data_IF_701964239221
#
_entry.id   IF_701964239221
#
_cell.length_a   1.000
_cell.length_b   1.000
_cell.length_c   1.000
_cell.angle_alpha   90.00
_cell.angle_beta   90.00
_cell.angle_gamma   90.00
#
_symmetry.space_group_name_H-M   'P 1'
#
loop_
_entity.id
_entity.type
_entity.pdbx_description
1 polymer ?
#
# COMPACT_ATOMS: atom_id res chain seq x y z
N UNK A 1 30.07 -1.16 14.42
CA UNK A 1 29.60 -1.11 13.82
C UNK A 1 28.70 -2.56 14.56
N UNK A 2 27.37 -2.17 14.87
CA UNK A 2 26.16 -3.00 15.16
C UNK A 2 25.03 -2.69 14.67
N UNK A 3 24.33 -3.55 14.38
CA UNK A 3 22.76 -4.30 13.91
C UNK A 3 21.80 -4.46 14.81
N UNK A 4 20.76 -3.89 15.46
CA UNK A 4 19.76 -4.03 16.55
C UNK A 4 18.78 -3.54 16.46
N UNK A 5 17.83 -3.94 17.44
CA UNK A 5 16.57 -3.54 17.78
C UNK A 5 16.62 -2.48 17.98
N UNK A 6 15.55 -1.18 17.48
CA UNK A 6 15.20 0.35 17.92
C UNK A 6 14.74 -0.01 19.40
N UNK A 7 15.01 1.07 20.10
CA UNK A 7 14.45 1.23 21.41
C UNK A 7 13.59 2.24 21.23
N UNK A 8 12.64 2.84 22.78
CA UNK A 8 11.79 3.88 22.38
C UNK A 8 13.11 5.29 22.76
N UNK A 9 13.85 4.92 23.61
CA UNK A 9 15.08 5.75 23.66
C UNK A 9 15.66 6.49 22.21
N UNK A 10 15.73 5.77 21.51
CA UNK A 10 16.46 6.23 20.30
C UNK A 10 15.52 6.71 18.76
N UNK A 11 14.03 7.13 19.57
CA UNK A 11 12.93 7.51 18.53
C UNK A 11 14.21 9.19 18.02
N UNK A 12 13.98 9.97 18.95
CA UNK A 12 14.72 11.17 18.76
C UNK A 12 15.52 11.32 17.78
N UNK A 13 16.65 10.04 17.64
CA UNK A 13 17.79 9.84 16.87
C UNK A 13 17.11 8.80 15.46
N UNK A 14 16.05 8.33 15.38
CA UNK A 14 15.53 8.00 14.62
C UNK A 14 14.76 8.80 13.71
N UNK A 15 14.31 9.58 13.95
CA UNK A 15 13.11 10.69 13.35
C UNK A 15 14.53 11.57 12.33
N UNK A 16 15.55 11.80 13.34
CA UNK A 16 16.71 12.62 12.58
C UNK A 16 16.69 11.81 11.26
N UNK A 17 16.67 10.71 10.94
CA UNK A 17 17.04 9.88 10.08
C UNK A 17 16.18 9.83 9.06
N UNK A 18 14.95 9.60 9.43
CA UNK A 18 13.49 9.96 8.62
C UNK A 18 13.59 11.34 8.09
N UNK A 19 14.06 12.39 9.01
CA UNK A 19 13.28 13.93 8.18
C UNK A 19 14.73 13.93 7.22
N UNK A 20 15.90 13.12 7.43
CA UNK A 20 17.10 13.76 6.24
C UNK A 20 16.72 12.59 4.66
N UNK A 21 15.52 11.94 5.56
CA UNK A 21 16.24 10.85 4.18
C UNK A 21 14.56 10.88 3.32
N UNK A 22 13.74 11.34 3.92
CA UNK A 22 12.21 11.30 3.52
C UNK A 22 11.64 12.77 3.27
N UNK A 23 12.23 13.71 4.54
CA UNK A 23 11.59 15.04 4.43
C UNK A 23 9.94 15.07 5.11
N UNK A 24 9.37 14.30 5.35
CA UNK A 24 8.32 14.63 6.64
C UNK A 24 8.28 15.18 7.73
N UNK A 25 7.30 15.52 7.87
CA UNK A 25 7.55 16.61 9.22
C UNK A 25 7.06 15.79 10.10
N UNK A 26 7.66 16.62 11.75
CA UNK A 26 7.36 15.79 12.43
C UNK A 26 5.98 15.64 13.50
N UNK A 27 4.92 15.91 12.55
CA UNK A 27 3.69 15.52 13.05
C UNK A 27 3.60 14.10 12.54
N UNK A 28 3.26 14.28 10.97
CA UNK A 28 3.68 12.78 10.59
C UNK A 28 4.23 11.64 11.14
N UNK A 29 5.74 12.43 11.92
CA UNK A 29 6.77 11.14 12.85
C UNK A 29 6.41 10.63 13.78
N UNK A 30 5.56 11.87 14.48
CA UNK A 30 4.75 11.30 15.75
C UNK A 30 3.62 10.15 15.61
N UNK A 31 2.89 10.90 14.49
CA UNK A 31 1.49 9.73 14.09
C UNK A 31 2.53 8.61 14.14
N UNK A 32 3.50 8.21 13.55
CA UNK A 32 4.18 7.27 12.68
C UNK A 32 4.76 6.17 14.34
N UNK A 33 5.34 6.53 14.91
CA UNK A 33 5.80 6.58 15.91
C UNK A 33 5.21 6.05 17.00
N UNK A 34 3.66 6.79 17.34
CA UNK A 34 2.65 6.49 18.48
C UNK A 34 1.77 5.25 17.68
N UNK A 35 1.60 5.07 16.29
CA UNK A 35 0.57 4.13 16.36
C UNK A 35 1.31 3.09 15.43
N UNK A 36 2.08 2.75 14.95
CA UNK A 36 3.07 1.75 14.34
C UNK A 36 4.38 1.18 14.54
N UNK A 37 5.10 2.19 15.36
CA UNK A 37 6.49 2.27 15.46
C UNK A 37 6.42 0.48 16.83
N UNK A 38 7.39 -0.64 16.43
CA UNK A 38 7.35 -1.44 17.83
C UNK A 38 8.98 -1.80 18.13
N UNK A 39 9.24 -2.07 19.14
CA UNK A 39 10.95 -2.23 19.36
C UNK A 39 11.02 -3.91 19.02
N UNK A 40 10.13 -4.68 18.59
CA UNK A 40 10.17 -5.80 17.86
C UNK A 40 10.54 -5.76 16.40
N UNK A 41 10.04 -4.91 15.96
CA UNK A 41 9.97 -4.47 14.26
C UNK A 41 10.76 -3.56 13.27
N UNK A 42 11.43 -2.63 14.03
CA UNK A 42 12.54 -1.19 13.66
C UNK A 42 13.92 -1.97 13.74
N UNK A 43 14.60 -2.47 13.13
CA UNK A 43 16.21 -2.82 12.86
C UNK A 43 16.92 -1.19 13.04
N UNK A 44 18.35 -0.73 13.70
CA UNK A 44 18.57 0.12 12.79
C UNK A 44 20.40 0.06 12.95
N UNK A 45 21.34 0.52 12.34
CA UNK A 45 22.34 0.19 11.75
C UNK A 45 23.14 1.35 12.85
N UNK A 46 23.99 0.90 13.69
CA UNK A 46 24.51 1.42 14.84
C UNK A 46 25.97 2.06 14.81
N UNK A 47 26.96 3.29 14.71
CA UNK A 47 27.79 3.51 14.77
C UNK A 47 28.14 4.71 15.45
N UNK A 48 29.05 4.70 16.02
CA UNK A 48 29.77 5.31 16.80
C UNK A 48 28.67 5.48 18.43
N UNK A 49 27.99 4.45 18.22
CA UNK A 49 26.76 4.50 19.65
C UNK A 49 25.54 5.22 18.62
N UNK A 50 25.64 6.18 17.81
CA UNK A 50 24.38 6.59 17.12
C UNK A 50 24.13 5.72 16.14
N UNK A 51 22.71 5.84 15.94
CA UNK A 51 22.24 5.03 14.66
C UNK A 51 22.20 5.82 13.30
N UNK A 52 22.37 5.18 12.07
CA UNK A 52 22.76 5.54 11.23
C UNK A 52 22.10 5.38 9.66
N UNK A 53 21.41 4.02 9.91
CA UNK A 53 20.54 3.89 9.22
C UNK A 53 19.68 2.99 9.98
N UNK A 54 18.15 2.84 9.55
CA UNK A 54 17.24 2.24 9.74
C UNK A 54 16.23 1.53 8.27
N UNK A 55 15.60 0.24 9.33
CA UNK A 55 13.98 -0.24 8.43
C UNK A 55 13.01 -0.87 9.32
N UNK A 56 11.99 -0.97 8.93
CA UNK A 56 11.05 -1.56 9.81
C UNK A 56 10.88 -2.59 9.06
N UNK A 57 9.95 -3.98 9.68
CA UNK A 57 9.49 -4.79 8.99
C UNK A 57 7.99 -4.93 9.66
N UNK A 58 7.50 -4.95 8.76
CA UNK A 58 5.81 -5.29 8.88
C UNK A 58 5.19 -6.64 8.71
N UNK A 59 4.48 -7.09 9.81
CA UNK A 59 4.20 -8.74 8.91
C UNK A 59 3.16 -8.39 8.07
N UNK A 60 2.98 -9.37 7.18
CA UNK A 60 2.12 -9.31 6.23
C UNK A 60 2.03 -10.63 5.41
N UNK A 61 1.16 -11.50 4.98
CA UNK A 61 1.15 -12.91 4.43
C UNK A 61 0.88 -12.58 2.60
N UNK A 62 1.81 -13.41 2.37
CA UNK A 62 1.31 -13.71 0.37
C UNK A 62 0.88 -15.00 0.75
N UNK A 63 -0.69 -14.42 0.11
CA UNK A 63 -1.75 -15.26 -0.27
C UNK A 63 -1.51 -15.98 -2.15
N UNK A 64 -1.41 -17.76 -1.46
CA UNK A 64 -0.90 -18.19 -2.97
C UNK A 64 -2.58 -19.20 -3.53
N UNK A 65 -2.15 -19.72 -4.43
CA UNK A 65 -3.61 -20.94 -4.92
C UNK A 65 -2.77 -22.24 -3.97
N UNK A 66 -1.85 -22.55 -2.80
CA UNK A 66 -1.86 -23.43 -1.94
C UNK A 66 -1.39 -23.11 -0.44
N UNK A 67 -2.15 -21.79 -0.40
CA UNK A 67 -2.32 -21.31 0.89
C UNK A 67 -1.47 -19.69 1.37
N UNK A 68 -1.12 -19.98 2.34
CA UNK A 68 -0.26 -18.33 3.04
C UNK A 68 1.03 -18.48 3.58
N UNK A 69 1.50 -17.39 2.92
CA UNK A 69 2.87 -17.88 3.45
C UNK A 69 3.33 -15.96 4.16
N UNK A 70 3.57 -16.73 5.53
CA UNK A 70 4.42 -15.62 6.37
C UNK A 70 5.42 -14.30 5.15
N UNK A 71 5.06 -13.07 5.36
CA UNK A 71 6.50 -12.51 4.86
C UNK A 71 6.56 -11.15 5.78
N UNK A 72 7.52 -10.96 5.40
CA UNK A 72 7.68 -9.20 5.89
C UNK A 72 7.21 -7.94 5.17
N UNK A 73 7.22 -7.35 5.04
CA UNK A 73 7.16 -6.01 3.98
C UNK A 73 8.14 -4.82 4.97
N UNK A 74 9.27 -4.80 4.19
CA UNK A 74 10.76 -3.57 4.61
C UNK A 74 9.96 -2.30 4.11
N UNK A 75 9.64 -1.44 5.55
CA UNK A 75 9.38 -0.22 5.19
C UNK A 75 10.74 0.78 5.63
N UNK A 76 10.94 1.98 4.81
CA UNK A 76 11.15 3.19 5.84
C UNK A 76 12.57 2.15 5.62
N UNK A 77 13.94 2.22 4.48
CA UNK A 77 14.80 1.69 3.94
C UNK A 77 15.60 2.96 3.71
N UNK A 78 15.79 3.58 5.03
CA UNK A 78 17.01 4.63 4.79
C UNK A 78 18.08 4.30 5.68
N UNK A 79 19.44 5.31 5.08
CA UNK A 79 20.58 5.37 5.86
C UNK A 79 20.94 7.50 5.71
N UNK A 80 21.57 8.01 6.77
CA UNK A 80 21.91 8.99 6.54
C UNK A 80 23.35 9.41 5.19
N UNK A 81 22.67 10.48 4.56
CA UNK A 81 23.48 10.62 3.26
C UNK A 81 24.82 10.85 3.51
N UNK A 82 25.85 10.97 4.34
CA UNK A 82 26.99 10.58 4.92
C UNK A 82 27.65 9.75 5.33
N UNK A 83 26.72 8.83 5.27
CA UNK A 83 27.05 7.22 5.38
C UNK A 83 26.28 6.41 4.22
N UNK A 84 25.75 6.89 3.16
CA UNK A 84 25.64 6.47 1.98
C UNK A 84 26.34 5.70 1.45
N UNK A 85 26.62 4.67 0.89
CA UNK A 85 27.81 3.79 0.04
C UNK A 85 28.50 2.71 0.49
N UNK A 86 27.80 2.23 1.67
CA UNK A 86 28.72 1.93 3.12
C UNK A 86 27.82 0.05 3.33
N UNK A 87 26.83 -0.23 2.43
CA UNK A 87 25.80 -1.15 2.57
C UNK A 87 25.38 -1.40 3.44
N UNK A 88 25.02 -0.09 4.28
CA UNK A 88 23.88 -0.13 5.58
C UNK A 88 22.70 -0.97 4.78
N UNK A 89 21.90 -0.39 4.20
CA UNK A 89 20.71 -0.86 3.85
C UNK A 89 20.93 -2.41 3.57
N UNK A 90 21.66 -3.33 2.99
CA UNK A 90 21.73 -4.29 2.63
C UNK A 90 22.36 -5.09 3.53
N UNK A 91 22.85 -4.62 5.05
CA UNK A 91 22.83 -5.44 6.29
C UNK A 91 21.66 -5.47 7.09
N UNK A 92 21.32 -4.46 6.99
CA UNK A 92 19.56 -4.24 7.89
C UNK A 92 18.59 -5.72 7.02
N UNK A 93 18.82 -5.58 5.56
CA UNK A 93 17.72 -6.30 5.08
C UNK A 93 18.40 -7.41 5.31
N UNK A 94 19.70 -8.09 5.08
CA UNK A 94 19.50 -9.39 5.33
C UNK A 94 19.59 -9.78 6.70
N UNK A 95 19.80 -8.85 7.57
CA UNK A 95 19.99 -8.71 8.68
C UNK A 95 18.74 -9.46 9.97
N UNK A 96 17.38 -8.64 8.78
CA UNK A 96 15.59 -9.01 8.94
C UNK A 96 15.37 -9.90 8.42
N UNK A 97 15.76 -10.65 7.05
CA UNK A 97 15.79 -12.07 6.29
C UNK A 97 16.04 -12.74 7.21
N UNK A 98 17.19 -13.32 8.69
CA UNK A 98 17.94 -13.79 8.98
C UNK A 98 17.24 -13.80 10.28
N UNK A 99 16.12 -12.98 10.90
CA UNK A 99 15.77 -12.81 11.94
C UNK A 99 14.53 -13.49 11.98
N UNK A 100 13.99 -12.82 11.22
CA UNK A 100 12.40 -13.72 10.64
C UNK A 100 12.04 -14.82 9.94
N UNK A 101 13.16 -14.80 9.05
CA UNK A 101 13.16 -15.98 8.56
C UNK A 101 11.97 -16.16 7.52
N UNK A 102 11.88 -15.28 7.17
CA UNK A 102 10.44 -14.88 6.39
C UNK A 102 10.97 -14.24 5.02
N UNK A 103 9.97 -14.76 3.38
CA UNK A 103 10.69 -13.62 2.36
C UNK A 103 10.49 -12.01 3.13
N UNK A 104 10.69 -10.97 2.10
CA UNK A 104 10.85 -9.86 2.31
C UNK A 104 10.16 -9.29 1.55
N UNK A 105 9.37 -8.47 1.54
CA UNK A 105 8.82 -7.35 0.32
C UNK A 105 8.69 -6.25 0.26
N UNK A 106 8.83 -5.35 -0.96
CA UNK A 106 9.53 -3.92 -0.40
C UNK A 106 8.33 -3.26 -1.59
N UNK A 107 8.60 -2.41 -1.65
CA UNK A 107 8.18 -1.09 -2.95
C UNK A 107 9.36 0.14 -2.95
N UNK A 108 9.73 0.04 -4.08
CA UNK A 108 10.94 0.35 -4.60
C UNK A 108 10.47 1.97 -4.91
N UNK A 109 11.15 3.11 -4.38
CA UNK A 109 10.69 4.17 -4.39
C UNK A 109 10.94 5.45 -5.66
N UNK A 110 11.76 4.41 -6.47
CA UNK A 110 12.07 4.56 -7.63
C UNK A 110 12.72 3.80 -8.37
N UNK A 111 13.51 3.99 -9.84
CA UNK A 111 13.78 3.06 -10.80
C UNK A 111 15.28 2.53 -10.58
N UNK A 112 16.30 3.71 -9.65
CA UNK A 112 17.24 2.75 -10.01
C UNK A 112 17.53 2.40 -8.17
N UNK A 113 16.26 2.56 -7.46
CA UNK A 113 16.32 1.33 -6.49
C UNK A 113 15.85 0.08 -6.48
N UNK A 114 15.23 0.40 -7.76
CA UNK A 114 14.59 -1.04 -8.38
C UNK A 114 16.07 -2.21 -8.63
N UNK A 115 16.84 -1.25 -9.33
CA UNK A 115 18.25 -1.61 -9.89
C UNK A 115 19.51 -2.16 -8.60
N UNK A 116 19.04 -1.47 -7.60
CA UNK A 116 19.56 -1.96 -6.34
C UNK A 116 18.72 -2.96 -5.09
N UNK A 117 17.73 -3.17 -5.53
CA UNK A 117 16.69 -4.33 -4.76
C UNK A 117 17.73 -5.45 -5.61
N UNK A 118 17.48 -5.21 -6.76
CA UNK A 118 17.71 -6.67 -7.72
C UNK A 118 19.63 -7.19 -7.36
N UNK A 119 20.08 -6.34 -7.42
CA UNK A 119 21.58 -6.88 -6.19
C UNK A 119 21.38 -7.36 -5.34
N UNK A 120 20.85 -7.33 -4.49
CA UNK A 120 20.16 -7.94 -3.14
C UNK A 120 19.43 -9.24 -3.30
N UNK A 121 19.06 -9.27 -4.34
CA UNK A 121 18.10 -10.59 -4.87
C UNK A 121 16.66 -10.09 -4.88
N UNK A 122 16.26 -9.24 -4.86
CA UNK A 122 14.59 -8.93 -5.00
C UNK A 122 14.62 -8.78 -6.71
N UNK A 123 13.45 -9.67 -7.06
CA UNK A 123 12.66 -9.68 -8.04
C UNK A 123 11.32 -8.84 -7.71
N UNK A 124 11.20 -8.55 -9.38
CA UNK A 124 9.70 -7.55 -9.16
C UNK A 124 8.67 -8.72 -9.01
N UNK A 125 7.68 -8.78 -8.40
CA UNK A 125 6.45 -9.79 -7.98
C UNK A 125 5.30 -8.80 -8.30
N UNK A 126 5.54 -8.26 -8.13
CA UNK A 126 3.77 -6.93 -7.45
C UNK A 126 3.33 -6.08 -8.59
N UNK A 127 2.17 -5.88 -9.10
CA UNK A 127 1.84 -4.74 -10.01
C UNK A 127 0.97 -4.30 -9.51
N UNK A 128 0.00 -3.29 -10.15
CA UNK A 128 -1.00 -2.46 -9.80
C UNK A 128 -2.16 -1.73 -11.12
N UNK A 129 -3.01 -1.70 -11.32
CA UNK A 129 -3.44 -0.98 -12.31
C UNK A 129 -3.83 -0.33 -11.87
N UNK A 130 -3.31 0.94 -13.06
CA UNK A 130 -3.83 2.64 -12.61
C UNK A 130 -4.24 3.31 -14.03
N UNK A 131 -5.41 4.14 -13.43
CA UNK A 131 -5.82 4.98 -14.22
C UNK A 131 -5.91 6.03 -14.19
N UNK A 132 -6.38 7.00 -14.87
CA UNK A 132 -6.93 8.61 -14.61
C UNK A 132 -8.59 8.82 -15.07
N UNK A 133 -9.03 8.62 -14.32
CA UNK A 133 -10.87 9.19 -14.88
C UNK A 133 -10.81 10.71 -14.87
N UNK A 134 -11.38 11.17 -15.91
CA UNK A 134 -11.64 12.64 -16.36
C UNK A 134 -12.53 12.89 -15.63
N UNK A 135 -12.92 14.23 -15.41
CA UNK A 135 -14.31 14.69 -14.86
C UNK A 135 -15.81 14.23 -15.98
N UNK A 136 -15.76 14.77 -17.17
CA UNK A 136 -16.47 14.57 -18.29
C UNK A 136 -16.87 13.56 -18.37
N UNK A 137 -15.87 12.05 -17.64
CA UNK A 137 -16.27 10.43 -17.77
C UNK A 137 -17.59 10.51 -16.30
N UNK A 138 -16.81 10.92 -15.66
CA UNK A 138 -17.77 10.78 -14.30
C UNK A 138 -19.11 12.23 -14.57
N UNK A 139 -19.44 12.60 -15.21
CA UNK A 139 -20.45 13.55 -15.57
C UNK A 139 -21.16 12.95 -16.70
N UNK A 140 -20.49 12.43 -17.67
CA UNK A 140 -21.36 11.22 -18.21
C UNK A 140 -22.04 10.17 -18.02
N UNK A 141 -21.46 9.40 -16.82
CA UNK A 141 -21.84 7.73 -16.33
C UNK A 141 -22.90 7.62 -15.67
N UNK A 142 -23.81 6.93 -15.59
CA UNK A 142 -25.15 6.52 -15.84
C UNK A 142 -25.03 6.30 -13.76
N UNK A 143 -25.73 7.44 -13.28
CA UNK A 143 -26.06 7.83 -12.06
C UNK A 143 -27.47 7.40 -11.71
N UNK A 144 -27.59 7.82 -10.56
CA UNK A 144 -28.78 7.76 -9.44
C UNK A 144 -30.12 8.03 -10.46
N UNK A 145 -31.12 7.36 -11.01
CA UNK A 145 -32.31 7.75 -11.33
C UNK A 145 -32.16 8.33 -9.60
N UNK A 146 -33.39 9.59 -10.46
CA UNK A 146 -34.30 10.42 -9.35
C UNK A 146 -35.17 9.65 -8.28
N UNK A 147 -34.96 9.47 -6.87
CA UNK A 147 -35.88 8.70 -5.89
C UNK A 147 -35.67 7.49 -5.68
N UNK A 148 -34.65 6.98 -6.44
CA UNK A 148 -34.05 5.37 -6.14
C UNK A 148 -32.12 6.06 -5.75
N UNK A 149 -32.42 5.34 -4.60
CA UNK A 149 -30.56 5.76 -3.87
C UNK A 149 -30.43 4.21 -3.94
N UNK A 150 -29.34 4.21 -4.78
CA UNK A 150 -28.80 2.62 -5.05
C UNK A 150 -27.49 2.28 -4.42
N UNK A 151 -27.02 3.13 -3.85
CA UNK A 151 -25.49 3.67 -3.27
C UNK A 151 -25.92 3.73 -2.05
N UNK A 152 -25.20 3.49 -0.58
CA UNK A 152 -24.67 3.76 0.22
C UNK A 152 -23.47 3.87 1.09
N UNK A 153 -22.75 4.84 0.96
CA UNK A 153 -21.59 4.87 1.72
C UNK A 153 -21.34 4.96 3.10
N UNK A 154 -21.06 4.05 3.83
CA UNK A 154 -20.87 3.55 5.27
C UNK A 154 -19.52 4.24 5.84
N UNK A 155 -19.45 3.90 7.02
CA UNK A 155 -18.49 4.36 7.73
C UNK A 155 -17.31 2.78 7.45
N UNK A 156 -16.05 2.24 7.25
CA UNK A 156 -15.79 1.26 7.66
C UNK A 156 -14.99 0.83 8.63
N UNK A 157 -15.27 -0.25 9.22
CA UNK A 157 -14.69 -0.98 10.56
C UNK A 157 -13.25 -1.66 10.07
N UNK A 158 -12.31 -1.30 10.91
CA UNK A 158 -10.92 -2.28 10.45
C UNK A 158 -11.45 -3.96 10.07
N UNK A 159 -12.12 -4.63 10.83
CA UNK A 159 -12.23 -5.70 10.93
C UNK A 159 -13.62 -5.95 9.61
N UNK A 160 -14.30 -4.61 9.34
CA UNK A 160 -14.92 -5.28 8.04
C UNK A 160 -13.93 -4.98 6.90
N UNK A 161 -13.06 -3.62 6.79
CA UNK A 161 -12.10 -4.01 5.79
C UNK A 161 -11.43 -5.19 5.49
N UNK A 162 -10.81 -5.57 6.41
CA UNK A 162 -10.36 -7.34 5.96
C UNK A 162 -11.10 -7.91 5.74
N UNK A 163 -11.93 -8.19 6.27
CA UNK A 163 -13.29 -9.20 5.57
C UNK A 163 -13.54 -8.97 4.04
N UNK A 164 -14.28 -7.62 3.81
CA UNK A 164 -14.43 -7.30 2.44
C UNK A 164 -13.11 -7.55 1.33
N UNK A 165 -11.93 -6.95 2.10
CA UNK A 165 -10.38 -6.86 1.47
C UNK A 165 -10.46 -8.59 0.81
N UNK A 166 -9.99 -9.47 2.25
CA UNK A 166 -10.02 -11.28 1.83
C UNK A 166 -10.66 -11.63 1.06
N UNK A 167 -12.21 -11.16 0.55
CA UNK A 167 -13.23 -11.54 0.21
C UNK A 167 -12.93 -11.23 -1.28
N UNK A 168 -12.40 -10.38 -1.64
CA UNK A 168 -12.03 -9.56 -2.74
C UNK A 168 -10.76 -9.87 -3.76
N UNK A 169 -9.98 -10.04 -2.75
CA UNK A 169 -8.45 -10.28 -3.54
C UNK A 169 -8.03 -11.87 -3.02
N UNK A 170 -8.33 -12.49 -3.96
CA UNK A 170 -8.37 -14.39 -3.42
C UNK A 170 -7.84 -14.72 -4.68
N UNK A 171 -6.84 -14.17 -5.60
CA UNK A 171 -5.86 -14.17 -6.86
C UNK A 171 -4.62 -14.57 -6.31
N UNK A 172 -3.64 -15.52 -7.14
CA UNK A 172 -2.53 -16.11 -6.65
C UNK A 172 -1.64 -14.64 -6.61
N UNK A 173 -0.78 -14.74 -5.45
CA UNK A 173 0.31 -13.38 -4.93
C UNK A 173 -0.43 -12.20 -4.55
N UNK A 174 -1.39 -12.53 -3.70
CA UNK A 174 -1.95 -11.26 -3.15
C UNK A 174 -1.28 -11.17 -1.53
N UNK A 175 -1.06 -9.69 -1.56
CA UNK A 175 -0.77 -9.47 0.06
C UNK A 175 -1.25 -8.82 0.62
N UNK A 176 -1.84 -9.98 2.18
CA UNK A 176 -2.78 -9.86 2.65
C UNK A 176 -2.24 -9.02 4.24
N UNK A 177 -3.19 -7.95 4.43
CA UNK A 177 -2.59 -7.36 5.69
C UNK A 177 -3.40 -7.96 6.65
N UNK A 178 -2.59 -7.58 8.12
CA UNK A 178 -3.82 -8.21 9.21
C UNK A 178 -4.31 -7.08 9.58
N UNK A 179 -5.27 -7.69 11.19
CA UNK A 179 -6.02 -6.39 11.50
C UNK A 179 -5.09 -5.26 11.86
N UNK A 180 -4.61 -5.00 12.56
CA UNK A 180 -3.45 -3.85 12.61
C UNK A 180 -3.03 -3.15 11.73
N UNK A 181 -2.19 -3.57 10.83
CA UNK A 181 -1.91 -3.35 9.71
C UNK A 181 -3.11 -2.60 8.98
N UNK A 182 -3.79 -3.08 8.58
CA UNK A 182 -5.49 -2.01 7.76
C UNK A 182 -5.71 -1.03 9.33
N UNK A 183 -5.71 -1.32 10.27
CA UNK A 183 -6.32 -0.31 11.34
C UNK A 183 -5.20 1.28 11.29
N UNK A 184 -3.85 0.68 10.85
CA UNK A 184 -3.01 1.90 10.96
C UNK A 184 -3.56 2.64 9.43
N UNK A 185 -3.71 1.96 8.52
CA UNK A 185 -3.83 2.35 7.00
C UNK A 185 -4.94 3.04 7.11
N UNK A 186 -6.28 3.10 7.71
CA UNK A 186 -7.01 3.36 7.88
C UNK A 186 -6.80 5.27 8.87
N UNK A 187 -6.16 5.31 9.84
CA UNK A 187 -6.00 5.84 10.93
C UNK A 187 -5.02 6.77 9.57
N UNK A 188 -3.89 6.33 8.90
CA UNK A 188 -3.21 7.32 8.38
C UNK A 188 -3.81 7.57 7.32
N UNK A 189 -4.53 7.29 6.44
CA UNK A 189 -5.74 7.99 5.47
C UNK A 189 -6.45 8.94 6.20
N UNK A 190 -7.27 8.97 7.71
CA UNK A 190 -8.09 9.94 8.14
C UNK A 190 -6.94 10.97 8.51
N UNK A 191 -5.84 10.68 9.00
CA UNK A 191 -4.91 11.74 9.10
C UNK A 191 -4.54 12.60 8.24
N UNK A 192 -4.21 12.07 6.79
CA UNK A 192 -4.35 12.42 5.69
C UNK A 192 -5.49 13.03 4.81
N UNK A 193 -6.70 13.71 6.03
CA UNK A 193 -8.13 13.96 5.18
C UNK A 193 -8.91 13.02 4.58
N UNK A 194 -9.02 11.82 4.53
CA UNK A 194 -9.15 10.87 3.15
C UNK A 194 -10.02 10.76 3.92
N UNK A 195 -11.31 9.36 2.81
CA UNK A 195 -12.14 8.61 3.55
C UNK A 195 -11.80 7.29 3.19
N UNK A 196 -12.93 6.38 3.82
CA UNK A 196 -12.94 5.41 3.65
C UNK A 196 -14.20 5.04 3.86
N UNK A 197 -15.01 3.82 3.34
CA UNK A 197 -16.52 3.59 2.84
C UNK A 197 -16.43 2.28 2.58
N UNK A 198 -17.06 1.50 2.95
CA UNK A 198 -18.13 0.36 2.99
C UNK A 198 -19.50 0.86 2.10
N UNK A 199 -19.03 0.34 0.62
CA UNK A 199 -20.24 0.95 -0.22
C UNK A 199 -21.20 0.25 -0.47
N UNK A 200 -22.62 0.01 -0.04
CA UNK A 200 -23.38 -1.10 -0.40
C UNK A 200 -24.34 -1.13 -1.81
N UNK A 201 -24.00 -1.91 -2.55
CA UNK A 201 -25.87 -1.43 -3.59
C UNK A 201 -25.60 -3.05 -4.34
N UNK A 202 -26.45 -2.86 -4.77
CA UNK A 202 -27.12 -4.23 -5.69
C UNK A 202 -26.86 -5.58 -4.71
N UNK A 203 -27.42 -5.53 -3.38
CA UNK A 203 -26.99 -6.52 -2.45
C UNK A 203 -25.68 -6.70 -2.57
N UNK A 204 -24.41 -6.41 -2.92
CA UNK A 204 -23.23 -6.32 -2.36
C UNK A 204 -22.81 -5.07 -1.47
N UNK A 205 -20.99 -5.49 -1.01
CA UNK A 205 -21.02 -4.95 -0.29
C UNK A 205 -19.59 -4.61 -0.90
N UNK A 206 -19.07 -3.13 -0.81
CA UNK A 206 -17.46 -2.96 -2.14
C UNK A 206 -16.70 -2.02 -0.81
N UNK A 207 -15.77 -1.90 -1.00
CA UNK A 207 -14.64 -1.09 -0.49
C UNK A 207 -14.10 0.10 -1.42
N UNK A 208 -14.24 1.63 -0.94
CA UNK A 208 -13.33 2.81 -1.49
C UNK A 208 -12.88 3.24 -0.36
N UNK A 209 -11.35 3.03 -0.38
CA UNK A 209 -10.39 4.40 -0.01
C UNK A 209 -9.75 5.47 -0.82
N UNK A 210 -9.65 6.47 -0.43
CA UNK A 210 -9.59 7.85 -1.14
C UNK A 210 -9.27 8.59 -0.34
N UNK A 211 -8.20 9.85 -0.50
CA UNK A 211 -8.10 11.15 -0.34
C UNK A 211 -7.78 12.23 -1.37
N UNK A 212 -8.46 13.25 -0.89
CA UNK A 212 -7.97 14.16 -1.71
C UNK A 212 -6.47 15.33 -1.84
N UNK A 213 -6.15 15.38 -3.12
CA UNK A 213 -4.94 15.92 -3.65
C UNK A 213 -5.13 17.36 -3.74
N UNK A 214 -4.44 18.16 -3.79
CA UNK A 214 -4.20 19.80 -4.47
C UNK A 214 -4.98 19.88 -5.68
N UNK A 215 -5.17 19.07 -6.39
CA UNK A 215 -5.91 19.04 -7.84
C UNK A 215 -6.27 17.96 -8.39
N UNK A 216 -6.86 17.02 -7.52
CA UNK A 216 -7.07 15.72 -8.05
C UNK A 216 -7.67 14.72 -6.59
N UNK A 217 -8.51 13.84 -6.80
CA UNK A 217 -9.08 12.86 -5.90
C UNK A 217 -7.97 11.31 -6.37
N UNK A 218 -7.40 10.83 -4.92
CA UNK A 218 -6.57 9.56 -5.13
C UNK A 218 -7.52 8.10 -4.74
N UNK A 219 -7.79 7.49 -5.22
CA UNK A 219 -8.10 6.12 -4.97
C UNK A 219 -6.99 4.74 -4.66
N UNK A 220 -7.09 4.74 -3.12
CA UNK A 220 -6.00 4.26 -2.96
C UNK A 220 -5.83 2.57 -3.24
N UNK A 221 -7.65 2.33 -2.73
CA UNK A 221 -8.07 0.98 -3.25
C UNK A 221 -9.12 1.11 -3.69
N UNK A 222 -10.03 0.25 -4.31
CA UNK A 222 -11.21 -0.08 -4.49
C UNK A 222 -11.73 -1.38 -4.57
N UNK A 223 -12.61 -2.06 -4.26
CA UNK A 223 -13.10 -3.10 -5.01
C UNK A 223 -14.02 -3.01 -5.84
N UNK A 224 -14.80 -1.76 -5.85
CA UNK A 224 -16.03 -1.62 -7.12
C UNK A 224 -15.64 -1.91 -8.46
N UNK A 225 -16.72 -2.20 -9.41
CA UNK A 225 -16.62 -2.36 -10.45
C UNK A 225 -16.14 -0.50 -11.34
N UNK A 226 -15.57 -0.76 -12.60
CA UNK A 226 -15.29 0.58 -13.26
C UNK A 226 -16.92 1.32 -13.18
N UNK A 227 -17.77 0.76 -13.69
CA UNK A 227 -19.29 1.39 -13.72
C UNK A 227 -19.55 1.53 -12.17
N UNK A 228 -20.26 0.65 -11.42
CA UNK A 228 -20.08 1.37 -10.01
C UNK A 228 -19.16 2.60 -9.42
N UNK A 229 -17.97 2.47 -9.69
CA UNK A 229 -17.26 3.28 -9.14
C UNK A 229 -17.39 4.94 -9.92
N UNK A 230 -17.46 4.98 -10.80
CA UNK A 230 -17.87 6.03 -11.81
C UNK A 230 -19.38 6.54 -11.32
N UNK A 231 -20.53 5.51 -10.72
CA UNK A 231 -21.32 6.21 -10.44
C UNK A 231 -21.42 6.75 -8.78
N UNK A 232 -20.35 6.09 -7.68
CA UNK A 232 -20.53 6.81 -6.40
C UNK A 232 -19.54 7.83 -6.94
N UNK A 233 -17.93 7.83 -7.64
CA UNK A 233 -17.83 9.32 -8.07
C UNK A 233 -18.68 10.81 -8.58
N UNK A 234 -19.71 10.45 -9.19
CA UNK A 234 -20.82 11.06 -9.04
C UNK A 234 -21.75 11.29 -7.89
N UNK A 235 -22.33 10.59 -7.69
CA UNK A 235 -22.98 10.64 -6.05
C UNK A 235 -22.68 11.38 -5.17
N UNK A 236 -20.44 11.60 -5.39
CA UNK A 236 -19.91 12.26 -4.22
C UNK A 236 -20.01 13.50 -4.89
N UNK A 237 -20.07 14.31 -5.84
CA UNK A 237 -20.03 15.45 -7.02
C UNK A 237 -18.61 15.66 -7.33
N UNK A 238 -17.64 14.99 -7.38
CA UNK A 238 -16.47 14.78 -7.71
C UNK A 238 -16.38 15.57 -9.21
N UNK A 239 -15.43 16.25 -9.21
CA UNK A 239 -15.42 17.29 -10.54
C UNK A 239 -13.70 18.04 -10.89
N UNK A 240 -12.90 16.71 -9.97
CA UNK A 240 -11.76 17.16 -10.25
C UNK A 240 -11.15 15.61 -10.92
N UNK A 241 -9.88 15.80 -11.67
CA UNK A 241 -8.96 14.24 -11.81
C UNK A 241 -9.29 13.53 -10.44
N UNK A 242 -9.50 11.93 -11.25
CA UNK A 242 -9.60 10.60 -10.04
C UNK A 242 -8.76 9.59 -10.43
N UNK A 243 -7.41 9.75 -10.26
CA UNK A 243 -6.47 8.49 -10.06
C UNK A 243 -6.78 7.33 -9.45
N UNK A 244 -6.54 6.61 -10.08
CA UNK A 244 -7.42 5.24 -9.66
C UNK A 244 -6.33 4.05 -9.75
N UNK A 245 -6.10 3.03 -8.26
CA UNK A 245 -5.44 1.68 -8.14
C UNK A 245 -6.25 0.91 -8.26
N UNK A 246 -5.76 0.03 -8.57
CA UNK A 246 -7.02 -1.38 -8.79
C UNK A 246 -6.10 -2.49 -8.68
N UNK A 247 -6.01 -3.85 -8.29
CA UNK A 247 -5.74 -5.07 -8.82
C UNK A 247 -6.09 -5.13 -10.09
N UNK A 248 -4.55 -5.99 -11.04
CA UNK A 248 -4.63 -6.03 -12.16
C UNK A 248 -5.42 -7.47 -12.28
N UNK A 249 -5.94 -8.40 -12.23
CA UNK A 249 -7.14 -9.37 -11.70
C UNK A 249 -8.07 -9.10 -11.61
N UNK A 250 -8.55 -7.93 -10.98
CA UNK A 250 -9.69 -7.53 -10.75
C UNK A 250 -9.96 -6.74 -12.14
N UNK A 251 -9.44 -5.66 -12.59
CA UNK A 251 -8.84 -5.27 -13.69
C UNK A 251 -9.94 -6.69 -15.31
N UNK A 252 -8.98 -7.07 -14.99
CA UNK A 252 -8.59 -8.51 -16.51
C UNK A 252 -10.06 -9.28 -16.33
N UNK A 253 -10.27 -9.52 -14.63
CA UNK A 253 -12.14 -9.92 -14.88
C UNK A 253 -12.87 -9.17 -15.53
N UNK A 254 -13.16 -7.95 -15.09
CA UNK A 254 -13.93 -7.25 -15.51
C UNK A 254 -14.04 -7.09 -16.62
N UNK A 255 -13.02 -6.83 -17.65
CA UNK A 255 -12.75 -6.64 -19.24
C UNK A 255 -13.63 -8.02 -19.98
N UNK A 256 -12.86 -9.13 -18.99
CA UNK A 256 -13.44 -10.53 -19.53
C UNK A 256 -15.10 -10.95 -19.49
N UNK A 257 -15.29 -9.76 -18.29
CA UNK A 257 -17.19 -10.10 -18.34
C UNK A 257 -18.13 -9.06 -19.13
N UNK A 258 -17.32 -8.16 -19.68
CA UNK A 258 -17.84 -6.92 -20.15
C UNK A 258 -18.05 -7.55 -21.53
N UNK A 259 -19.41 -7.26 -22.36
CA UNK A 259 -19.48 -7.88 -23.53
C UNK A 259 -18.86 -6.46 -24.92
N UNK A 260 -18.47 -5.53 -24.20
CA UNK A 260 -17.65 -4.84 -25.05
C UNK A 260 -16.44 -4.50 -24.60
N UNK A 261 -15.46 -4.32 -25.52
CA UNK A 261 -14.23 -4.66 -25.67
C UNK A 261 -13.88 -2.59 -25.67
N UNK A 262 -14.21 -2.48 -24.41
CA UNK A 262 -13.60 -0.67 -24.42
C UNK A 262 -12.54 -1.05 -23.50
N UNK A 263 -11.00 -0.80 -23.89
CA UNK A 263 -10.53 -0.84 -22.64
C UNK A 263 -10.63 -0.10 -22.23
N UNK A 264 -10.59 -0.25 -20.76
CA UNK A 264 -10.59 0.70 -19.55
C UNK A 264 -10.02 1.68 -19.56
N UNK A 265 -8.58 2.04 -20.01
CA UNK A 265 -7.75 2.58 -20.29
C UNK A 265 -6.88 2.37 -19.32
N UNK A 266 -6.75 1.46 -18.33
CA UNK A 266 -5.98 0.99 -16.96
C UNK A 266 -4.65 0.30 -18.00
N UNK A 267 -3.43 0.84 -17.13
CA UNK A 267 -2.27 0.69 -17.65
C UNK A 267 -1.38 -0.33 -16.59
N UNK A 268 -0.72 -1.28 -16.55
CA UNK A 268 0.02 -2.17 -15.54
C UNK A 268 0.81 -1.48 -15.29
N UNK A 269 1.29 -0.87 -13.75
CA UNK A 269 2.74 -0.63 -13.16
C UNK A 269 2.87 -1.55 -12.00
N UNK A 270 4.41 -1.80 -12.75
CA UNK A 270 5.38 -2.50 -11.33
C UNK A 270 5.24 -1.54 -10.21
N UNK A 271 4.84 -2.25 -9.19
CA UNK A 271 4.59 -1.87 -7.79
C UNK A 271 5.32 -2.70 -6.90
N UNK A 272 5.80 -3.87 -6.69
CA UNK A 272 6.35 -4.20 -5.60
C UNK A 272 7.10 -5.16 -5.89
N UNK A 273 8.53 -5.51 -4.87
CA UNK A 273 9.56 -7.13 -5.07
C UNK A 273 9.37 -7.68 -3.81
N UNK A 274 10.07 -9.25 -3.83
CA UNK A 274 10.54 -9.77 -3.28
C UNK A 274 11.69 -10.24 -3.08
N UNK A 275 12.04 -10.88 -1.74
CA UNK A 275 13.36 -11.62 -2.05
C UNK A 275 12.95 -13.10 -0.84
N UNK A 276 13.54 -14.09 -1.38
CA UNK A 276 13.20 -15.08 -0.85
C UNK A 276 12.06 -16.47 -0.50
N UNK A 277 11.55 -15.85 -1.70
CA UNK A 277 10.25 -16.61 -2.01
C UNK A 277 9.78 -16.49 -4.03
N UNK A 278 9.61 -17.37 -4.66
CA UNK A 278 8.95 -17.43 -5.94
C UNK A 278 7.75 -17.72 -6.52
N UNK A 279 6.67 -17.54 -5.52
CA UNK A 279 5.16 -18.01 -5.66
C UNK A 279 4.35 -16.76 -6.17
N UNK A 280 5.13 -15.39 -5.76
CA UNK A 280 4.25 -14.61 -6.30
C UNK A 280 4.92 -14.39 -8.18
N UNK A 281 3.49 -13.75 -8.87
CA UNK A 281 3.98 -12.93 -9.91
C UNK A 281 3.07 -12.46 -10.76
N UNK A 282 3.15 -11.55 -10.45
CA UNK A 282 1.96 -10.39 -11.44
C UNK A 282 0.85 -10.12 -10.16
N UNK A 283 1.77 -10.43 -8.65
CA UNK A 283 0.55 -10.49 -7.04
C UNK A 283 0.16 -9.15 -7.72
N UNK A 284 -0.57 -8.86 -6.00
CA UNK A 284 -1.28 -7.54 -5.81
C UNK A 284 -0.61 -7.34 -4.11
N UNK A 285 -0.02 -5.88 -4.34
CA UNK A 285 0.52 -5.27 -3.21
C UNK A 285 -0.01 -4.03 -3.39
N UNK A 286 -0.26 -3.65 -2.54
CA UNK A 286 -1.15 -2.46 -2.33
C UNK A 286 -1.19 -1.26 -0.13
N UNK A 287 -2.01 -0.44 -0.55
CA UNK A 287 -1.45 -0.20 1.12
C UNK A 287 -0.18 -0.34 2.04
N UNK A 288 0.85 0.41 1.14
CA UNK A 288 2.11 0.27 1.31
C UNK A 288 2.87 0.77 2.53
N UNK A 289 1.70 2.00 3.06
CA UNK A 289 2.20 3.45 3.41
C UNK A 289 2.84 4.70 2.63
N UNK A 290 2.07 5.36 1.96
CA UNK A 290 3.22 5.77 1.17
C UNK A 290 2.68 7.58 1.69
#
# INVERSE_FOLDING_TARGET
MEIRFATKEMIPQIKEIWNRCFGDEEDYMEFYFTHRFSEENMLVCMEDKKPVAMTTFLKAYLVTGEGEIPVHYAYAVATLPEYRGRGYAKMLLEKGKQHFQTPIVLEPASESLIYYYEKLGFRMAFCVAERTILPDEIAEAKGEEKGQQKYWLLTVTPDEYVNLRDASFTENGYIRWDKDAITYALLENDYADGYAYKVQHHGREDLLLFREEENAIEVLETTLSEQDLLAVLKRLRIKVPVRVRKSLAAVEREERAGNDKKEQGYQKKDFGMITGCDEAENGYLNLTLE
#
